data_IF_583859925577
#
_entry.id   IF_583859925577
#
_cell.length_a   1.000
_cell.length_b   1.000
_cell.length_c   1.000
_cell.angle_alpha   90.00
_cell.angle_beta   90.00
_cell.angle_gamma   90.00
#
_symmetry.space_group_name_H-M   'P 1'
#
loop_
_entity.id
_entity.type
_entity.pdbx_description
1 polymer ?
#
# COMPACT_ATOMS: atom_id res chain seq x y z
N UNK A 1 -30.14 10.75 19.92
CA UNK A 1 -28.86 10.80 19.51
C UNK A 1 -28.82 12.08 19.54
N UNK A 2 -27.87 12.34 20.50
CA UNK A 2 -27.45 13.94 21.02
C UNK A 2 -25.80 14.00 21.21
N UNK A 3 -25.01 13.82 20.42
CA UNK A 3 -23.61 13.08 20.63
C UNK A 3 -22.95 14.35 19.81
N UNK A 4 -23.59 15.22 18.87
CA UNK A 4 -22.74 16.14 17.85
C UNK A 4 -22.85 17.79 18.46
N UNK A 5 -23.50 17.95 19.47
CA UNK A 5 -24.12 19.30 20.28
C UNK A 5 -23.01 20.35 20.34
N UNK A 6 -21.64 20.26 20.08
CA UNK A 6 -20.83 21.02 20.34
C UNK A 6 -19.62 20.76 18.96
N UNK A 7 -19.53 21.99 18.43
CA UNK A 7 -18.21 21.91 16.95
C UNK A 7 -17.25 21.32 17.77
N UNK A 8 -17.03 21.45 18.68
CA UNK A 8 -15.90 21.26 19.25
C UNK A 8 -15.17 19.66 18.77
N UNK A 9 -16.42 18.61 19.23
CA UNK A 9 -16.12 17.29 19.50
C UNK A 9 -16.25 16.82 17.37
N UNK A 10 -17.14 17.85 16.75
CA UNK A 10 -16.68 17.33 15.34
C UNK A 10 -14.75 17.56 14.81
N UNK A 11 -14.32 19.12 15.49
CA UNK A 11 -13.15 19.21 15.27
C UNK A 11 -12.29 18.01 15.47
N UNK A 12 -12.25 17.28 16.62
CA UNK A 12 -11.26 16.75 17.36
C UNK A 12 -11.45 15.16 16.61
N UNK A 13 -12.89 14.77 16.38
CA UNK A 13 -13.12 13.49 15.14
C UNK A 13 -12.64 14.09 13.59
N UNK A 14 -12.54 14.80 13.27
CA UNK A 14 -11.76 15.39 12.50
C UNK A 14 -10.48 14.80 11.84
N UNK A 15 -9.94 15.35 13.11
CA UNK A 15 -8.44 15.12 13.55
C UNK A 15 -8.25 13.69 13.90
N UNK A 16 -8.96 13.35 14.36
CA UNK A 16 -8.30 11.62 14.31
C UNK A 16 -8.80 10.95 13.03
N UNK A 17 -9.51 11.13 12.24
CA UNK A 17 -10.15 11.00 10.70
C UNK A 17 -8.60 11.11 10.40
N UNK A 18 -7.79 12.14 10.02
CA UNK A 18 -6.78 12.70 9.11
C UNK A 18 -5.73 11.86 9.68
N UNK A 19 -5.18 11.88 11.09
CA UNK A 19 -4.54 10.21 11.93
C UNK A 19 -4.87 8.98 10.90
N UNK A 20 -6.12 8.78 11.04
CA UNK A 20 -5.91 7.35 10.37
C UNK A 20 -6.01 6.90 9.14
N UNK A 21 -6.07 8.49 8.20
CA UNK A 21 -5.25 8.30 6.94
C UNK A 21 -3.96 8.22 6.96
N UNK A 22 -3.10 9.22 7.34
CA UNK A 22 -1.70 9.28 8.12
C UNK A 22 -1.39 7.17 8.44
N UNK A 23 -1.53 6.94 9.31
CA UNK A 23 -1.71 5.41 9.82
C UNK A 23 -1.74 4.40 8.67
N UNK A 24 -2.74 4.85 7.93
CA UNK A 24 -3.15 3.59 6.93
C UNK A 24 -2.02 4.07 5.63
N UNK A 25 -1.46 5.47 5.50
CA UNK A 25 -0.48 5.79 4.24
C UNK A 25 0.40 5.22 4.14
N UNK A 26 0.84 4.90 5.69
CA UNK A 26 2.26 4.68 6.47
C UNK A 26 2.52 3.07 6.71
N UNK A 27 1.18 2.65 6.70
CA UNK A 27 0.83 1.39 6.66
C UNK A 27 1.22 0.48 5.87
N UNK A 28 0.70 1.06 4.68
CA UNK A 28 1.06 0.42 3.20
C UNK A 28 2.13 0.87 2.62
N UNK A 29 2.86 1.67 2.76
CA UNK A 29 4.36 1.89 2.36
C UNK A 29 5.28 1.38 2.70
N UNK A 30 5.30 1.02 4.05
CA UNK A 30 6.14 0.44 5.01
C UNK A 30 7.36 -0.56 4.46
N UNK A 31 6.21 -1.96 3.99
CA UNK A 31 7.34 -2.76 2.98
C UNK A 31 7.66 -2.42 1.81
N UNK A 32 7.26 -1.60 1.06
CA UNK A 32 8.60 -0.96 -0.07
C UNK A 32 9.13 0.37 0.29
N UNK A 33 9.55 0.77 1.34
CA UNK A 33 10.40 1.47 2.02
C UNK A 33 11.51 0.70 2.55
N UNK A 34 10.93 -0.56 2.93
CA UNK A 34 12.22 -1.58 3.52
C UNK A 34 12.79 -1.96 2.69
N UNK A 35 11.83 -2.57 1.53
CA UNK A 35 12.70 -3.51 -0.05
C UNK A 35 13.86 -2.53 -0.24
N UNK A 36 13.53 -1.22 -0.30
CA UNK A 36 15.24 -0.26 -1.11
C UNK A 36 15.86 -0.02 0.18
N UNK A 37 15.84 -0.68 1.24
CA UNK A 37 17.31 -0.41 2.05
C UNK A 37 18.07 -1.91 1.94
N UNK A 38 17.19 -3.07 2.10
CA UNK A 38 17.69 -4.40 2.25
C UNK A 38 18.34 -4.74 0.46
N UNK A 39 19.37 -5.84 1.03
CA UNK A 39 20.13 -6.36 -0.44
C UNK A 39 18.80 -7.07 -0.87
N UNK A 40 18.81 -7.75 -2.26
CA UNK A 40 17.85 -8.33 -3.34
C UNK A 40 18.63 -9.24 -3.20
N UNK A 41 17.62 -10.76 -2.82
CA UNK A 41 18.45 -11.91 -3.95
C UNK A 41 18.08 -12.52 -5.13
N UNK A 42 18.26 -13.47 -5.22
CA UNK A 42 18.20 -13.64 -6.52
C UNK A 42 17.09 -15.22 -6.56
N UNK A 43 16.02 -15.31 -7.19
CA UNK A 43 15.34 -16.47 -6.86
C UNK A 43 15.25 -17.05 -8.44
N UNK A 44 15.07 -18.29 -8.18
CA UNK A 44 14.97 -19.27 -9.15
C UNK A 44 13.70 -20.31 -9.57
N UNK A 45 12.69 -20.32 -10.10
CA UNK A 45 11.64 -21.44 -9.50
C UNK A 45 10.38 -21.08 -10.50
N UNK A 46 9.62 -21.76 -10.94
CA UNK A 46 8.28 -21.63 -11.51
C UNK A 46 6.96 -21.20 -10.22
N UNK A 47 5.74 -20.41 -10.81
CA UNK A 47 4.83 -20.40 -9.91
C UNK A 47 3.77 -21.51 -9.15
N UNK A 48 3.97 -21.37 -8.07
CA UNK A 48 2.93 -22.40 -7.73
C UNK A 48 1.70 -21.87 -7.29
N UNK A 49 1.42 -20.18 -7.14
CA UNK A 49 0.31 -19.85 -6.32
C UNK A 49 0.08 -18.68 -6.98
N UNK A 50 -0.76 -17.76 -7.16
CA UNK A 50 -0.86 -16.51 -7.25
C UNK A 50 -2.31 -15.75 -7.17
N UNK A 51 -2.12 -15.02 -6.05
CA UNK A 51 -3.40 -13.57 -5.63
C UNK A 51 -3.44 -12.75 -6.16
N UNK A 52 -4.08 -12.35 -6.34
CA UNK A 52 -4.19 -10.66 -7.47
C UNK A 52 -5.67 -10.42 -6.40
N UNK A 53 -5.76 -8.90 -5.55
CA UNK A 53 -6.71 -8.45 -4.83
C UNK A 53 -8.00 -7.89 -5.61
N UNK A 54 -8.76 -8.26 -6.28
CA UNK A 54 -9.92 -8.58 -7.30
C UNK A 54 -10.41 -7.02 -7.37
N UNK A 55 -10.33 -6.36 -5.78
CA UNK A 55 -10.73 -5.19 -5.79
C UNK A 55 -10.31 -3.88 -6.13
N UNK A 56 -8.74 -3.94 -6.17
CA UNK A 56 -7.77 -3.31 -6.43
C UNK A 56 -6.79 -3.32 -7.38
N UNK A 57 -7.08 -4.48 -8.23
CA UNK A 57 -5.94 -5.04 -8.72
C UNK A 57 -6.37 -3.70 -10.32
N UNK A 58 -5.44 -3.29 -10.96
CA UNK A 58 -5.26 -2.42 -12.03
C UNK A 58 -5.80 -0.96 -11.72
N UNK A 59 -6.18 -0.34 -10.33
CA UNK A 59 -6.39 0.99 -10.38
C UNK A 59 -5.45 1.95 -10.29
N UNK A 60 -4.31 1.45 -10.39
CA UNK A 60 -2.93 2.95 -10.51
C UNK A 60 -3.36 3.58 -8.84
N UNK A 61 -4.02 2.90 -8.14
CA UNK A 61 -4.09 3.53 -6.51
C UNK A 61 -2.51 3.38 -5.82
N UNK A 62 -1.59 3.73 -5.60
CA UNK A 62 -0.03 3.66 -4.64
C UNK A 62 -0.31 2.35 -3.53
N UNK A 63 0.14 1.71 -4.49
CA UNK A 63 0.63 -0.01 -3.34
C UNK A 63 -0.97 -0.03 -3.21
N UNK A 64 -1.77 -0.34 -4.11
CA UNK A 64 -2.89 -1.29 -3.77
C UNK A 64 -2.82 -2.59 -4.89
N UNK A 65 -2.36 -1.70 -6.40
CA UNK A 65 -2.02 -2.42 -7.15
C UNK A 65 -0.71 -3.56 -6.31
N UNK A 66 -1.39 -5.00 -6.55
CA UNK A 66 0.13 -5.87 -5.67
C UNK A 66 -0.63 -7.45 -6.28
N UNK A 67 0.41 -8.07 -6.59
CA UNK A 67 0.38 -9.31 -6.67
C UNK A 67 1.46 -10.00 -5.74
N UNK A 68 0.41 -10.97 -4.71
CA UNK A 68 1.26 -11.67 -4.35
C UNK A 68 1.58 -13.01 -4.66
N UNK A 69 2.34 -14.13 -4.93
CA UNK A 69 2.97 -15.04 -5.26
C UNK A 69 3.91 -15.98 -4.60
N UNK A 70 3.69 -17.20 -4.91
CA UNK A 70 5.14 -18.56 -4.58
C UNK A 70 5.13 -19.14 -5.49
N UNK A 71 6.99 -19.56 -5.92
CA UNK A 71 7.21 -20.42 -5.83
C UNK A 71 7.86 -21.62 -5.91
N UNK A 72 7.59 -22.39 -6.71
CA UNK A 72 8.22 -24.09 -6.23
C UNK A 72 7.48 -25.08 -5.46
N UNK A 73 6.27 -24.53 -5.12
CA UNK A 73 5.38 -24.43 -3.93
C UNK A 73 5.54 -24.89 -2.72
N UNK A 74 6.63 -23.43 -2.65
CA UNK A 74 6.87 -23.27 -0.92
C UNK A 74 5.88 -22.28 -0.39
N UNK A 75 4.72 -22.76 -0.10
CA UNK A 75 3.88 -22.17 1.04
C UNK A 75 4.23 -21.50 1.84
N UNK A 76 5.34 -21.36 2.39
CA UNK A 76 5.88 -20.60 3.70
C UNK A 76 6.42 -19.21 3.37
N UNK A 77 7.36 -19.12 1.96
CA UNK A 77 7.61 -17.68 1.35
C UNK A 77 6.35 -17.22 0.12
N UNK A 78 6.58 -15.50 0.67
CA UNK A 78 5.33 -15.25 -0.23
C UNK A 78 6.17 -13.97 -0.75
N UNK A 79 5.98 -13.84 -2.21
CA UNK A 79 6.45 -12.33 -3.09
C UNK A 79 5.48 -11.59 -3.42
N UNK A 80 6.21 -10.28 -3.08
CA UNK A 80 4.78 -9.88 -3.40
C UNK A 80 5.65 -8.46 -4.70
N UNK A 81 4.72 -8.74 -5.84
CA UNK A 81 4.87 -7.71 -6.64
C UNK A 81 3.87 -6.41 -6.97
N UNK A 82 4.77 -5.54 -6.88
CA UNK A 82 3.90 -4.00 -7.33
C UNK A 82 3.76 -3.42 -8.74
N UNK A 83 2.66 -3.74 -8.92
CA UNK A 83 3.09 -2.86 -10.69
C UNK A 83 1.67 -2.54 -11.44
N UNK A 84 1.27 -1.87 -12.06
CA UNK A 84 0.56 -1.20 -12.72
C UNK A 84 -1.01 -2.59 -13.52
N UNK A 85 -1.54 -1.85 -13.70
CA UNK A 85 -2.48 -2.55 -14.61
C UNK A 85 -1.58 -2.54 -15.77
N UNK A 86 -0.80 -1.74 -16.21
CA UNK A 86 -0.34 -1.51 -17.65
C UNK A 86 1.11 -2.40 -17.62
N UNK A 87 1.70 -2.68 -16.62
CA UNK A 87 2.86 -3.43 -16.56
C UNK A 87 2.49 -4.99 -16.07
N UNK A 88 1.02 -5.57 -15.62
CA UNK A 88 0.65 -6.29 -15.16
C UNK A 88 0.19 -6.96 -16.85
N UNK A 89 -0.35 -6.12 -17.63
CA UNK A 89 -0.90 -6.07 -19.30
C UNK A 89 0.51 -6.59 -19.76
N UNK A 90 1.63 -5.71 -19.70
CA UNK A 90 2.66 -6.04 -20.42
C UNK A 90 3.29 -7.36 -19.29
N UNK A 91 3.01 -8.06 -18.95
CA UNK A 91 3.65 -9.07 -17.95
C UNK A 91 2.64 -10.41 -18.74
N UNK A 92 1.35 -9.96 -18.96
CA UNK A 92 0.84 -10.93 -19.18
C UNK A 92 1.08 -11.40 -20.64
N UNK A 93 1.88 -10.70 -21.33
CA UNK A 93 1.88 -11.13 -22.44
C UNK A 93 3.04 -12.31 -22.98
N UNK A 94 3.87 -12.23 -21.76
CA UNK A 94 4.79 -13.43 -21.34
C UNK A 94 4.81 -14.13 -20.33
N UNK A 95 3.91 -14.42 -19.71
CA UNK A 95 3.50 -14.54 -18.21
C UNK A 95 2.14 -13.91 -17.58
N UNK A 96 1.32 -14.68 -17.63
CA UNK A 96 -0.12 -14.81 -16.89
C UNK A 96 -0.26 -15.41 -15.38
N UNK A 97 -0.31 -14.21 -14.23
CA UNK A 97 -0.68 -15.27 -13.30
C UNK A 97 -1.81 -16.13 -13.00
N UNK A 98 -2.87 -15.46 -14.11
CA UNK A 98 -4.64 -16.23 -13.84
C UNK A 98 -4.11 -17.56 -14.58
N UNK A 99 -3.45 -17.50 -15.46
CA UNK A 99 -3.36 -18.81 -16.85
C UNK A 99 -2.80 -20.13 -16.14
N UNK A 100 -3.31 -21.13 -16.55
CA UNK A 100 -3.34 -22.02 -16.30
C UNK A 100 -1.94 -23.17 -16.22
N UNK A 101 -1.09 -22.29 -17.45
CA UNK A 101 0.23 -23.07 -17.77
C UNK A 101 1.50 -21.81 -17.05
N UNK A 102 1.00 -21.24 -15.96
CA UNK A 102 1.39 -20.12 -15.61
C UNK A 102 2.74 -20.98 -14.69
N UNK A 103 2.35 -22.07 -13.82
CA UNK A 103 3.00 -22.73 -13.20
C UNK A 103 3.98 -23.48 -13.86
N UNK A 104 4.55 -23.53 -14.95
CA UNK A 104 5.37 -24.25 -15.98
C UNK A 104 6.09 -22.87 -16.43
N UNK A 105 6.18 -21.83 -16.67
CA UNK A 105 6.94 -20.92 -17.35
C UNK A 105 8.37 -20.44 -15.87
N UNK A 106 9.37 -20.94 -15.79
CA UNK A 106 10.54 -20.86 -15.27
C UNK A 106 10.66 -19.12 -14.92
N UNK A 107 11.05 -18.32 -13.54
CA UNK A 107 10.88 -17.10 -13.32
C UNK A 107 12.32 -17.11 -12.68
N UNK A 108 12.58 -15.95 -13.13
CA UNK A 108 14.06 -15.20 -12.48
C UNK A 108 13.21 -13.83 -12.05
N UNK A 109 13.89 -14.10 -10.15
CA UNK A 109 12.93 -13.13 -9.69
C UNK A 109 14.23 -12.57 -8.38
N UNK A 110 14.55 -11.12 -8.98
CA UNK A 110 15.02 -10.03 -7.95
C UNK A 110 14.12 -9.91 -6.85
N UNK A 111 14.35 -10.31 -5.44
CA UNK A 111 13.29 -9.70 -4.26
C UNK A 111 14.33 -9.22 -3.11
N UNK A 112 13.60 -8.51 -2.44
CA UNK A 112 14.49 -8.48 -1.06
C UNK A 112 13.32 -8.89 0.06
N UNK A 113 14.00 -8.96 0.82
CA UNK A 113 13.57 -9.76 2.24
C UNK A 113 12.91 -8.34 2.63
N UNK A 114 11.10 -8.48 3.56
CA UNK A 114 11.12 -7.25 4.05
C UNK A 114 10.63 -7.89 5.28
N UNK A 115 10.71 -9.20 5.77
CA UNK A 115 10.04 -9.93 7.04
C UNK A 115 10.58 -11.52 6.53
N UNK A 116 10.85 -11.97 7.71
CA UNK A 116 11.21 -13.57 7.82
C UNK A 116 10.53 -14.31 6.52
N UNK A 117 8.86 -14.37 6.09
CA UNK A 117 9.10 -14.80 5.00
C UNK A 117 8.37 -14.31 3.59
N UNK A 118 8.41 -12.99 4.15
CA UNK A 118 8.02 -11.40 2.67
C UNK A 118 8.78 -11.33 2.14
N UNK A 119 8.86 -11.22 0.86
CA UNK A 119 10.04 -10.69 -0.15
C UNK A 119 9.02 -9.36 -1.24
N UNK A 120 9.73 -8.47 -1.42
CA UNK A 120 9.59 -7.44 -1.90
C UNK A 120 10.32 -8.04 -3.74
N UNK A 121 9.73 -7.82 -4.77
CA UNK A 121 9.49 -7.99 -5.53
C UNK A 121 10.72 -7.35 -6.54
N UNK A 122 11.48 -7.03 -6.79
CA UNK A 122 12.23 -5.98 -7.45
C UNK A 122 12.86 -6.01 -8.90
N UNK A 123 12.80 -7.03 -9.32
CA UNK A 123 12.35 -7.36 -10.82
C UNK A 123 11.73 -8.73 -11.12
N UNK A 124 11.11 -9.21 -12.43
CA UNK A 124 10.54 -10.65 -12.53
C UNK A 124 11.33 -10.61 -14.00
N UNK A 125 11.40 -11.41 -13.93
CA UNK A 125 11.81 -12.14 -15.85
C UNK A 125 11.83 -13.40 -16.12
N UNK A 126 11.44 -13.54 -17.51
CA UNK A 126 11.11 -14.98 -18.07
C UNK A 126 12.22 -14.98 -19.15
N UNK A 127 12.24 -16.34 -20.08
CA UNK A 127 12.88 -16.92 -21.04
C UNK A 127 12.60 -15.77 -22.05
N UNK A 128 11.11 -15.17 -22.14
CA UNK A 128 10.83 -14.30 -23.37
C UNK A 128 10.73 -12.61 -22.87
N UNK A 129 10.45 -12.26 -21.86
CA UNK A 129 10.61 -11.14 -21.29
C UNK A 129 10.41 -10.91 -19.76
N UNK A 130 10.23 -9.64 -19.28
CA UNK A 130 10.60 -9.08 -17.60
C UNK A 130 9.84 -7.97 -17.55
N UNK A 131 9.65 -7.51 -16.14
CA UNK A 131 9.79 -6.18 -15.64
C UNK A 131 10.96 -6.13 -15.22
N UNK A 132 12.08 -4.82 -15.37
CA UNK A 132 13.32 -4.17 -14.91
C UNK A 132 13.02 -3.55 -13.62
N UNK A 133 14.66 -4.01 -12.73
CA UNK A 133 13.88 -2.92 -11.45
C UNK A 133 14.13 -1.95 -12.07
N UNK A 134 14.45 -1.01 -12.77
CA UNK A 134 14.35 0.61 -12.73
C UNK A 134 12.66 0.74 -13.46
N UNK A 135 11.94 0.14 -14.25
CA UNK A 135 10.40 0.09 -14.62
C UNK A 135 9.55 -0.03 -12.48
N UNK A 136 10.30 -0.74 -12.18
CA UNK A 136 9.64 -1.32 -10.88
C UNK A 136 10.13 -0.49 -9.57
N UNK A 137 11.09 0.36 -10.11
CA UNK A 137 11.52 1.22 -8.82
C UNK A 137 10.95 2.67 -9.20
N UNK A 138 10.62 3.03 -10.37
CA UNK A 138 9.80 4.62 -10.79
C UNK A 138 8.72 4.51 -10.42
N UNK A 139 8.16 3.22 -10.36
CA UNK A 139 6.57 2.96 -9.97
C UNK A 139 6.58 3.23 -8.61
N UNK A 140 7.34 2.46 -8.03
CA UNK A 140 7.27 2.31 -6.51
C UNK A 140 7.62 4.04 -5.91
N UNK A 141 8.60 4.36 -6.43
CA UNK A 141 9.08 5.92 -5.93
C UNK A 141 8.06 7.13 -6.38
N UNK A 142 7.31 6.73 -7.32
CA UNK A 142 6.25 7.68 -7.76
C UNK A 142 5.09 7.48 -6.99
N UNK A 143 4.91 6.61 -6.40
CA UNK A 143 4.08 5.70 -5.68
C UNK A 143 4.47 6.58 -4.12
N UNK A 144 5.75 6.49 -3.64
CA UNK A 144 6.15 7.30 -2.39
C UNK A 144 6.03 8.89 -2.15
N UNK A 145 6.33 9.37 -3.24
CA UNK A 145 5.77 10.90 -3.25
C UNK A 145 4.78 11.01 -3.34
N UNK A 146 3.63 10.32 -4.01
CA UNK A 146 2.34 10.76 -4.11
C UNK A 146 1.57 10.41 -2.37
N UNK A 147 2.49 9.41 -1.73
CA UNK A 147 1.56 8.62 -0.68
C UNK A 147 2.46 10.04 0.72
N UNK A 148 3.60 10.67 0.14
CA UNK A 148 4.06 11.42 0.81
C UNK A 148 3.34 13.36 1.17
N UNK A 149 3.16 13.02 -0.28
CA UNK A 149 2.28 14.82 -0.91
C UNK A 149 0.83 14.06 0.29
N UNK A 150 -0.04 12.72 0.34
CA UNK A 150 -1.17 12.55 1.26
C UNK A 150 -1.03 12.98 2.49
N UNK A 151 -0.23 12.20 3.20
CA UNK A 151 0.62 12.17 4.61
C UNK A 151 0.45 14.40 4.92
N UNK A 152 1.17 14.58 3.99
CA UNK A 152 1.39 15.83 4.53
C UNK A 152 -0.14 16.57 4.36
N UNK A 153 -0.78 16.49 3.75
CA UNK A 153 -1.82 16.88 3.72
C UNK A 153 -2.45 17.07 4.96
N UNK A 154 -2.84 15.67 5.15
CA UNK A 154 -3.24 15.24 5.78
C UNK A 154 -2.83 15.54 7.41
N UNK A 155 -1.46 15.83 7.63
CA UNK A 155 -0.85 16.29 8.78
C UNK A 155 -1.26 17.47 9.13
N UNK A 156 -1.15 18.50 8.12
CA UNK A 156 -1.53 19.89 7.81
C UNK A 156 -3.18 19.23 8.52
N UNK A 157 -3.86 19.05 7.50
CA UNK A 157 -5.39 19.20 8.01
C UNK A 157 -5.54 18.96 9.40
N UNK A 158 -5.19 17.80 9.95
CA UNK A 158 -4.79 17.25 11.89
C UNK A 158 -4.79 18.62 12.85
N UNK A 159 -3.36 19.37 12.03
CA UNK A 159 -2.88 20.29 13.25
C UNK A 159 -4.38 21.58 13.46
N UNK A 160 -4.44 21.87 12.08
CA UNK A 160 -5.87 22.43 11.66
C UNK A 160 -6.85 22.34 12.67
N UNK A 161 -7.47 20.93 12.24
CA UNK A 161 -8.75 20.64 13.44
C UNK A 161 -8.31 20.94 14.67
N UNK A 162 -7.25 20.61 15.22
CA UNK A 162 -6.75 20.10 16.92
C UNK A 162 -6.94 21.68 17.13
N UNK A 163 -6.29 22.24 16.46
CA UNK A 163 -6.15 23.94 16.70
C UNK A 163 -7.31 24.57 16.86
N UNK A 164 -8.79 24.52 16.11
CA UNK A 164 -9.94 24.54 15.93
C UNK A 164 -10.54 24.18 17.19
N UNK A 165 -10.09 22.93 17.60
CA UNK A 165 -11.05 22.05 18.70
C UNK A 165 -10.61 22.26 19.89
N UNK A 166 -9.23 23.16 20.04
CA UNK A 166 -8.59 23.30 21.42
C UNK A 166 -9.37 25.55 21.36
N UNK A 167 -9.40 25.97 20.59
CA UNK A 167 -10.12 27.11 20.47
C UNK A 167 -11.66 27.45 20.47
N UNK A 168 -12.41 26.13 20.15
CA UNK A 168 -13.58 26.12 20.37
C UNK A 168 -14.29 26.19 21.82
N UNK A 169 -14.63 26.68 22.31
CA UNK A 169 -15.10 27.48 24.04
C UNK A 169 -16.51 26.49 23.55
N UNK A 170 -16.89 25.49 24.96
CA UNK A 170 -18.06 24.87 25.48
C UNK A 170 -18.86 25.47 25.41
N UNK A 171 -19.91 25.94 24.92
CA UNK A 171 -21.30 26.80 24.95
C UNK A 171 -21.49 25.68 26.68
N UNK A 172 -21.41 27.02 27.72
CA UNK A 172 -21.82 26.56 28.82
C UNK A 172 -23.59 26.30 29.05
N UNK A 173 -23.99 25.20 29.33
CA UNK A 173 -25.60 24.52 29.11
C UNK A 173 -25.88 26.39 30.10
N UNK A 174 -26.84 26.91 29.71
CA UNK A 174 -27.47 27.38 30.50
C UNK A 174 -28.26 26.72 31.46
N UNK A 175 -27.23 26.98 32.85
CA UNK A 175 -28.12 26.69 33.99
C UNK A 175 -29.44 27.56 34.73
N UNK A 176 -30.68 27.02 33.70
CA UNK A 176 -31.80 27.79 33.92
C UNK A 176 -31.75 27.30 35.29
N UNK A 177 -31.23 28.40 36.32
CA UNK A 177 -32.15 28.28 38.14
C UNK A 177 -33.58 28.30 37.85
N UNK A 178 -34.55 27.27 37.77
CA UNK A 178 -35.84 27.57 38.58
C UNK A 178 -35.68 27.95 39.91
N UNK A 179 -35.58 28.87 40.24
CA UNK A 179 -36.02 29.59 41.25
C UNK A 179 -37.55 29.44 41.94
#
# INVERSE_FOLDING_TARGET
MAFFHTRKYVYFNAALLFLLVIVWCVSSTHLVVRSFREEPHLFYGTLSHASIPSLFGGTDIPFLDKTYFQINGDKDVTFVLYATGEMNEILSEWYDFADVDAASIPLEIWASRVKDNLFVVQSISTSEGGLEWEELADYMVGNLLIVAGIVLFCFIGMVVFVILGIKTKIPRARYKGHA
#
